data_IF_058166546830
#
_entry.id   IF_058166546830
#
_cell.length_a   1.000
_cell.length_b   1.000
_cell.length_c   1.000
_cell.angle_alpha   90.00
_cell.angle_beta   90.00
_cell.angle_gamma   90.00
#
_symmetry.space_group_name_H-M   'P 1'
#
loop_
_entity.id
_entity.type
_entity.pdbx_description
1 polymer ?
#
# COMPACT_ATOMS: atom_id res chain seq x y z
N UNK A 1 -25.82 7.72 1.83
CA UNK A 1 -25.45 7.51 3.21
C UNK A 1 -23.65 7.11 3.58
N UNK A 2 -23.25 7.98 4.78
CA UNK A 2 -21.67 7.37 5.00
C UNK A 2 -22.17 6.33 5.46
N UNK A 3 -20.52 5.40 4.86
CA UNK A 3 -20.49 4.04 4.89
C UNK A 3 -20.18 3.62 6.90
N UNK A 4 -20.48 2.71 7.39
CA UNK A 4 -20.54 2.55 8.76
C UNK A 4 -19.04 1.68 8.94
N UNK A 5 -17.93 1.87 9.38
CA UNK A 5 -16.88 0.89 9.56
C UNK A 5 -16.84 0.45 11.25
N UNK A 6 -16.63 -1.04 11.27
CA UNK A 6 -16.32 -1.12 12.81
C UNK A 6 -15.45 -2.00 13.05
N UNK A 7 -14.68 -1.46 14.12
CA UNK A 7 -13.22 -2.09 14.77
C UNK A 7 -13.34 -2.98 16.12
N UNK A 8 -13.28 -4.71 15.28
CA UNK A 8 -13.62 -5.54 16.48
C UNK A 8 -12.27 -6.25 16.65
N UNK A 9 -12.45 -6.68 17.88
CA UNK A 9 -10.92 -7.91 18.53
C UNK A 9 -10.78 -7.68 19.64
N UNK A 10 -9.77 -8.71 20.41
CA UNK A 10 -9.71 -8.67 21.70
C UNK A 10 -9.01 -7.97 22.72
N UNK A 11 -8.87 -8.00 23.66
CA UNK A 11 -8.62 -6.66 24.48
C UNK A 11 -6.72 -6.44 24.03
N UNK A 12 -6.07 -5.03 24.47
CA UNK A 12 -4.76 -4.49 23.83
C UNK A 12 -4.33 -4.94 22.70
N UNK A 13 -5.41 -5.72 21.28
CA UNK A 13 -4.32 -5.41 19.84
C UNK A 13 -4.34 -4.41 19.28
N UNK A 14 -4.86 -3.28 19.62
CA UNK A 14 -4.61 -2.02 19.64
C UNK A 14 -6.16 -1.40 18.56
N UNK A 15 -6.88 -1.45 18.98
CA UNK A 15 -8.32 -1.01 18.55
C UNK A 15 -8.40 0.51 18.85
N UNK A 16 -7.93 0.85 19.54
CA UNK A 16 -8.26 2.30 20.62
C UNK A 16 -7.05 3.12 19.30
N UNK A 17 -6.27 2.76 19.34
CA UNK A 17 -4.79 3.05 18.75
C UNK A 17 -5.15 3.53 17.18
N UNK A 18 -6.05 2.33 16.80
CA UNK A 18 -6.04 2.43 15.38
C UNK A 18 -7.48 3.72 15.08
N UNK A 19 -8.54 3.25 16.24
CA UNK A 19 -9.34 4.12 16.25
C UNK A 19 -9.05 5.72 16.23
N UNK A 20 -8.43 6.21 16.60
CA UNK A 20 -7.46 7.54 17.34
C UNK A 20 -6.72 8.41 15.92
N UNK A 21 -6.17 7.10 15.65
CA UNK A 21 -5.23 7.71 14.36
C UNK A 21 -6.45 7.71 13.02
N UNK A 22 -7.54 7.10 12.88
CA UNK A 22 -8.20 7.06 11.65
C UNK A 22 -9.37 8.05 12.01
N UNK A 23 -9.54 8.59 12.88
CA UNK A 23 -10.15 9.80 13.23
C UNK A 23 -10.11 11.36 13.03
N UNK A 24 -8.32 10.92 13.23
CA UNK A 24 -8.00 12.04 13.89
C UNK A 24 -7.59 13.46 15.05
N UNK A 25 -7.21 14.46 14.77
CA UNK A 25 -7.18 15.43 15.85
C UNK A 25 -8.67 16.11 15.87
N UNK A 26 -9.47 15.60 15.02
CA UNK A 26 -10.56 16.29 15.10
C UNK A 26 -11.44 15.43 16.50
N UNK A 27 -11.89 15.88 17.27
CA UNK A 27 -12.77 15.36 18.36
C UNK A 27 -13.53 14.13 18.39
N UNK A 28 -13.33 13.43 19.18
CA UNK A 28 -14.57 12.15 18.96
C UNK A 28 -15.79 12.70 19.37
N UNK A 29 -16.89 12.65 19.25
CA UNK A 29 -18.55 12.88 19.47
C UNK A 29 -18.93 12.33 20.71
N UNK A 30 -18.41 12.65 21.91
CA UNK A 30 -19.14 11.66 22.89
C UNK A 30 -20.85 12.13 22.94
N UNK A 31 -21.40 11.71 22.60
CA UNK A 31 -22.64 11.89 22.89
C UNK A 31 -23.98 11.84 24.01
N UNK A 32 -23.56 13.09 24.72
CA UNK A 32 -23.56 12.96 26.28
C UNK A 32 -25.70 12.51 26.46
N UNK A 33 -26.47 12.23 25.12
CA UNK A 33 -27.82 11.52 25.88
C UNK A 33 -27.71 11.08 26.48
N UNK A 34 -28.71 10.98 27.42
CA UNK A 34 -28.99 9.75 28.74
C UNK A 34 -29.78 9.15 28.42
N UNK A 35 -29.45 7.83 28.34
CA UNK A 35 -29.89 6.63 27.75
C UNK A 35 -29.16 5.71 27.11
N UNK A 36 -28.07 6.08 26.07
CA UNK A 36 -27.49 5.33 25.72
C UNK A 36 -26.49 5.17 26.27
N UNK A 37 -25.74 3.61 25.86
CA UNK A 37 -24.94 3.12 27.07
C UNK A 37 -23.80 3.46 26.61
N UNK A 38 -22.23 4.27 27.91
CA UNK A 38 -21.69 5.07 27.80
C UNK A 38 -20.18 3.92 27.14
N UNK A 39 -20.46 3.19 26.21
CA UNK A 39 -19.47 2.36 26.14
C UNK A 39 -19.36 2.49 24.13
N UNK A 40 -19.60 3.07 23.61
CA UNK A 40 -19.43 3.41 22.41
C UNK A 40 -18.65 4.49 21.67
N UNK A 41 -17.23 4.47 20.91
CA UNK A 41 -16.69 5.25 20.72
C UNK A 41 -17.11 5.00 19.11
N UNK A 42 -17.72 6.16 18.75
CA UNK A 42 -17.96 6.94 17.67
C UNK A 42 -17.21 7.64 16.91
N UNK A 43 -16.93 7.85 16.06
CA UNK A 43 -16.07 9.42 15.37
C UNK A 43 -16.76 9.44 13.72
N UNK A 44 -15.91 10.69 12.98
CA UNK A 44 -15.65 10.17 11.99
C UNK A 44 -14.13 10.57 11.45
N UNK A 45 -14.31 8.72 10.77
CA UNK A 45 -12.55 8.19 10.36
C UNK A 45 -12.72 8.78 8.88
N UNK A 46 -11.49 9.15 8.50
CA UNK A 46 -10.69 9.29 7.18
C UNK A 46 -9.15 8.77 7.13
N UNK A 47 -9.59 8.62 5.35
CA UNK A 47 -8.54 8.04 4.90
C UNK A 47 -7.93 8.62 3.43
N UNK A 48 -7.31 9.75 3.76
CA UNK A 48 -6.71 10.19 2.37
C UNK A 48 -8.79 10.87 1.97
N UNK A 49 -9.20 10.85 0.90
CA UNK A 49 -10.37 11.20 0.62
C UNK A 49 -11.63 10.86 1.34
N UNK A 50 -11.73 9.57 1.51
CA UNK A 50 -12.38 8.45 2.03
C UNK A 50 -12.87 9.48 3.42
N UNK A 51 -14.22 9.79 3.93
CA UNK A 51 -14.52 9.33 5.18
C UNK A 51 -15.49 8.73 5.60
N UNK A 52 -15.74 8.02 6.33
CA UNK A 52 -16.52 7.10 6.99
C UNK A 52 -17.04 7.36 8.56
N UNK A 53 -18.25 6.71 8.70
CA UNK A 53 -18.54 6.56 10.12
C UNK A 53 -17.42 5.41 10.90
N UNK A 54 -16.84 5.49 11.93
CA UNK A 54 -16.03 4.47 12.28
C UNK A 54 -17.05 4.52 14.08
N UNK A 55 -16.78 3.12 14.22
CA UNK A 55 -17.18 2.37 15.46
C UNK A 55 -16.20 1.98 16.02
N UNK A 56 -15.89 2.08 17.48
CA UNK A 56 -14.41 1.23 18.33
C UNK A 56 -15.42 0.61 19.37
N UNK A 57 -15.69 -1.12 19.32
CA UNK A 57 -15.95 -1.60 20.78
C UNK A 57 -15.15 -1.40 21.25
N UNK A 58 -13.75 -1.15 21.50
CA UNK A 58 -13.03 -1.22 22.80
C UNK A 58 -13.65 -1.09 24.39
N UNK A 59 -14.74 -0.13 24.06
CA UNK A 59 -15.13 -0.08 25.68
C UNK A 59 -16.32 -0.37 26.39
N UNK A 60 -16.17 -1.69 25.05
CA UNK A 60 -17.08 -3.10 25.98
C UNK A 60 -16.59 -4.34 26.92
N UNK A 61 -14.92 -3.79 26.91
CA UNK A 61 -14.27 -5.07 27.37
C UNK A 61 -14.17 -4.74 28.79
N UNK A 62 -14.07 -3.80 29.40
CA UNK A 62 -13.39 -3.40 31.14
C UNK A 62 -14.93 -3.97 32.38
N UNK A 63 -15.51 -4.78 31.68
CA UNK A 63 -16.42 -5.38 32.73
C UNK A 63 -16.04 -6.92 32.98
N UNK A 64 -15.19 -6.92 33.56
CA UNK A 64 -14.56 -8.51 34.28
C UNK A 64 -15.62 -9.11 35.40
N UNK A 65 -16.78 -10.22 34.35
CA UNK A 65 -17.22 -10.47 35.23
C UNK A 65 -17.65 -11.64 34.25
N UNK A 66 -17.68 -13.25 35.13
CA UNK A 66 -17.72 -14.90 33.93
C UNK A 66 -18.35 -15.06 33.31
N UNK A 67 -19.39 -14.05 32.81
CA UNK A 67 -20.50 -13.82 31.68
C UNK A 67 -19.72 -13.40 30.63
N UNK A 68 -18.42 -12.96 30.23
CA UNK A 68 -17.94 -12.03 29.22
C UNK A 68 -18.09 -12.39 27.63
N UNK A 69 -18.17 -13.81 27.19
CA UNK A 69 -18.63 -13.86 25.87
C UNK A 69 -20.18 -13.78 25.84
N UNK A 70 -20.87 -13.33 26.32
CA UNK A 70 -22.30 -13.65 25.96
C UNK A 70 -22.75 -12.13 25.80
N UNK A 71 -22.37 -11.01 26.63
CA UNK A 71 -22.46 -9.83 26.41
C UNK A 71 -21.67 -9.02 25.50
N UNK A 72 -20.45 -9.21 25.34
CA UNK A 72 -19.61 -9.19 24.42
C UNK A 72 -19.91 -9.36 23.25
N UNK A 73 -21.11 -10.32 22.97
CA UNK A 73 -21.40 -10.72 21.85
C UNK A 73 -22.45 -9.82 21.32
N UNK A 74 -23.32 -9.64 22.65
CA UNK A 74 -24.63 -8.77 22.06
C UNK A 74 -24.29 -7.50 21.69
N UNK A 75 -23.29 -6.66 21.97
CA UNK A 75 -23.38 -5.33 21.91
C UNK A 75 -22.08 -5.42 20.29
N UNK A 76 -21.31 -6.12 20.24
CA UNK A 76 -20.91 -6.79 19.08
C UNK A 76 -21.73 -6.75 17.93
N UNK A 77 -23.08 -7.46 18.44
CA UNK A 77 -23.72 -8.16 17.00
C UNK A 77 -24.43 -6.90 16.71
N UNK A 78 -25.27 -5.75 17.73
CA UNK A 78 -25.92 -4.80 16.93
C UNK A 78 -24.37 -3.68 16.50
N UNK A 79 -23.36 -3.57 16.58
CA UNK A 79 -22.73 -2.69 15.95
C UNK A 79 -22.46 -3.48 14.40
N UNK A 80 -22.21 -4.86 14.36
CA UNK A 80 -22.22 -5.12 12.86
C UNK A 80 -23.35 -5.36 12.23
N UNK A 81 -24.71 -5.44 12.76
CA UNK A 81 -25.48 -4.40 11.82
C UNK A 81 -26.22 -3.75 11.35
N UNK A 82 -25.67 -2.99 11.41
CA UNK A 82 -25.14 -1.45 10.90
C UNK A 82 -24.37 -1.40 10.29
N UNK A 83 -23.23 -2.65 10.36
CA UNK A 83 -21.86 -1.93 9.61
C UNK A 83 -21.96 -2.26 8.11
N UNK A 84 -20.99 -1.61 7.13
CA UNK A 84 -20.55 -2.13 6.12
C UNK A 84 -19.68 -2.76 5.96
N UNK A 85 -18.68 -2.42 6.77
CA UNK A 85 -16.96 -3.22 6.70
C UNK A 85 -17.23 -3.63 8.26
N UNK A 86 -16.51 -4.54 8.39
CA UNK A 86 -16.22 -4.78 10.03
C UNK A 86 -14.56 -5.26 9.86
N UNK A 87 -13.71 -4.58 10.62
CA UNK A 87 -12.05 -4.77 10.61
C UNK A 87 -11.99 -5.67 12.07
N UNK A 88 -11.35 -6.93 11.75
CA UNK A 88 -11.00 -7.86 12.52
C UNK A 88 -9.45 -7.59 12.64
N UNK A 89 -9.56 -6.69 14.14
CA UNK A 89 -7.52 -6.51 14.38
C UNK A 89 -6.90 -7.76 15.22
N UNK A 90 -6.22 -8.50 14.71
CA UNK A 90 -5.01 -8.86 15.64
C UNK A 90 -4.02 -8.63 15.62
N UNK A 91 -3.26 -9.11 17.10
CA UNK A 91 -1.98 -8.60 17.32
C UNK A 91 -1.06 -9.61 16.58
N UNK A 92 -0.09 -9.13 16.22
CA UNK A 92 0.97 -9.67 15.18
C UNK A 92 2.26 -10.75 16.20
N UNK A 93 2.54 -9.51 17.09
CA UNK A 93 3.53 -10.23 18.22
C UNK A 93 2.99 -10.91 19.27
N UNK A 94 1.77 -11.41 19.40
CA UNK A 94 1.14 -11.95 20.03
C UNK A 94 0.80 -13.52 19.49
N UNK A 95 0.95 -13.40 17.78
CA UNK A 95 -0.13 -14.42 17.20
C UNK A 95 -1.09 -14.86 17.36
N UNK A 96 -2.16 -15.17 16.61
CA UNK A 96 -3.37 -16.04 16.59
C UNK A 96 -4.01 -16.83 18.09
N UNK A 97 -5.13 -15.95 18.85
CA UNK A 97 -5.15 -16.94 20.06
C UNK A 97 -6.52 -17.27 19.69
N UNK A 98 -6.91 -18.21 20.56
CA UNK A 98 -8.45 -19.09 20.77
C UNK A 98 -9.44 -18.07 20.30
N UNK A 99 -9.45 -16.92 20.50
CA UNK A 99 -10.37 -15.82 20.90
C UNK A 99 -10.70 -15.18 19.62
N UNK A 100 -9.39 -15.14 19.45
CA UNK A 100 -9.32 -14.34 17.64
C UNK A 100 -10.01 -15.40 16.98
N UNK A 101 -9.70 -16.78 16.65
CA UNK A 101 -10.12 -17.61 16.02
C UNK A 101 -11.90 -17.77 16.15
N UNK A 102 -12.17 -17.91 17.38
CA UNK A 102 -13.66 -17.62 17.99
C UNK A 102 -14.62 -16.11 16.99
N UNK A 103 -14.19 -15.27 17.04
CA UNK A 103 -14.38 -13.95 16.82
C UNK A 103 -14.23 -13.93 15.06
N UNK A 104 -13.04 -14.66 14.53
CA UNK A 104 -13.16 -15.05 13.05
C UNK A 104 -14.61 -15.97 12.70
N UNK A 105 -14.28 -17.33 13.46
CA UNK A 105 -15.38 -18.03 13.40
C UNK A 105 -17.17 -17.66 13.17
N UNK A 106 -17.47 -16.61 14.08
CA UNK A 106 -18.32 -15.98 14.20
C UNK A 106 -18.66 -14.94 13.06
N UNK A 107 -17.49 -14.11 12.54
CA UNK A 107 -18.06 -13.06 11.50
C UNK A 107 -17.84 -14.07 10.18
N UNK A 108 -17.49 -14.79 10.15
CA UNK A 108 -17.67 -15.75 8.80
C UNK A 108 -19.05 -16.16 8.47
N UNK A 109 -19.66 -16.13 9.94
CA UNK A 109 -21.34 -16.60 9.46
C UNK A 109 -22.48 -15.41 9.68
N UNK A 110 -21.93 -14.01 9.17
CA UNK A 110 -22.42 -13.01 9.53
C UNK A 110 -22.24 -12.42 7.72
N UNK A 111 -23.73 -11.28 7.55
CA UNK A 111 -23.45 -11.13 5.82
C UNK A 111 -23.00 -9.92 5.78
N UNK A 112 -21.63 -9.38 6.79
CA UNK A 112 -21.05 -8.36 6.54
C UNK A 112 -19.92 -8.56 5.94
N UNK A 113 -19.43 -7.92 5.10
CA UNK A 113 -18.03 -7.81 5.08
C UNK A 113 -16.62 -7.61 6.04
N UNK A 114 -16.05 -8.45 5.79
CA UNK A 114 -15.11 -8.99 6.68
C UNK A 114 -13.60 -8.27 6.16
N UNK A 115 -12.87 -7.51 6.81
CA UNK A 115 -11.75 -7.20 6.53
C UNK A 115 -10.27 -7.63 8.02
N UNK A 116 -9.81 -8.52 7.54
CA UNK A 116 -8.52 -8.71 8.85
C UNK A 116 -7.33 -7.52 8.51
N UNK A 117 -7.49 -7.10 9.87
CA UNK A 117 -6.45 -5.97 10.14
C UNK A 117 -5.25 -6.88 11.21
N UNK A 118 -3.70 -6.96 10.36
CA UNK A 118 -3.17 -7.83 11.55
C UNK A 118 -2.55 -6.46 12.26
N UNK A 119 -2.47 -6.31 13.34
CA UNK A 119 -1.61 -4.61 14.35
C UNK A 119 -0.28 -5.11 14.76
N UNK A 120 0.55 -4.43 15.34
CA UNK A 120 1.87 -4.22 15.37
C UNK A 120 2.78 -4.93 14.48
N UNK A 121 2.59 -4.97 13.67
CA UNK A 121 3.35 -5.43 12.51
C UNK A 121 5.07 -4.74 12.24
N UNK A 122 5.60 -3.88 12.97
CA UNK A 122 6.61 -3.36 12.82
C UNK A 122 7.87 -4.14 13.39
N UNK A 123 9.36 -4.25 12.51
CA UNK A 123 10.18 -4.71 13.18
C UNK A 123 9.90 -6.98 12.60
N UNK A 124 11.14 -7.28 12.83
CA UNK A 124 11.21 -8.74 12.98
C UNK A 124 10.10 -9.49 13.42
N UNK A 125 9.67 -8.79 15.07
CA UNK A 125 8.37 -9.37 15.70
C UNK A 125 7.47 -9.88 15.09
N UNK A 126 6.97 -8.96 14.10
CA UNK A 126 5.46 -9.36 13.72
C UNK A 126 4.94 -10.28 12.55
N UNK A 127 6.38 -10.64 11.72
CA UNK A 127 6.09 -11.26 10.64
C UNK A 127 5.81 -13.05 10.69
N UNK A 128 5.82 -13.58 12.20
CA UNK A 128 5.26 -14.70 12.39
C UNK A 128 3.36 -14.57 12.26
N UNK A 129 3.20 -13.49 13.11
CA UNK A 129 1.99 -13.25 13.51
C UNK A 129 1.24 -13.08 12.34
N UNK A 130 1.81 -12.14 11.48
CA UNK A 130 1.22 -11.94 10.19
C UNK A 130 0.35 -12.67 9.47
N UNK A 131 1.32 -13.91 9.43
CA UNK A 131 1.80 -15.24 8.43
C UNK A 131 0.61 -15.85 9.44
N UNK A 132 0.32 -16.12 10.53
CA UNK A 132 -0.64 -17.20 11.43
C UNK A 132 -1.72 -16.65 10.95
N UNK A 133 -1.91 -14.75 10.50
CA UNK A 133 -3.13 -14.80 10.31
C UNK A 133 -4.12 -14.98 9.30
N UNK A 134 -3.27 -15.31 7.96
CA UNK A 134 -4.24 -16.23 7.11
C UNK A 134 -4.93 -17.85 7.52
N UNK A 135 -4.31 -17.73 9.27
CA UNK A 135 -5.44 -19.54 9.44
C UNK A 135 -6.97 -19.10 9.90
N UNK A 136 -6.98 -17.79 9.57
CA UNK A 136 -8.46 -17.18 10.44
C UNK A 136 -9.34 -17.51 9.35
N UNK A 137 -8.83 -17.35 7.60
CA UNK A 137 -9.82 -17.77 6.60
C UNK A 137 -10.58 -16.81 6.33
N UNK A 138 -9.98 -15.38 6.64
CA UNK A 138 -10.75 -14.23 6.32
C UNK A 138 -10.05 -13.34 5.44
N UNK A 139 -9.54 -14.06 4.46
CA UNK A 139 -8.81 -13.26 2.81
C UNK A 139 -7.85 -13.10 3.51
N UNK A 140 -7.28 -12.05 2.92
CA UNK A 140 -5.95 -11.53 2.52
C UNK A 140 -5.77 -10.33 3.97
N UNK A 141 -4.67 -11.04 5.04
CA UNK A 141 -4.45 -10.09 5.92
C UNK A 141 -3.69 -8.87 5.75
N UNK A 142 -4.22 -7.38 5.98
CA UNK A 142 -3.46 -6.21 6.02
C UNK A 142 -3.10 -5.95 7.44
N UNK A 143 -1.39 -5.60 7.08
CA UNK A 143 -0.57 -5.40 7.27
C UNK A 143 -0.28 -4.24 8.36
N UNK A 144 -0.42 -3.70 9.48
CA UNK A 144 0.12 -1.92 9.86
C UNK A 144 0.53 -2.01 11.27
N UNK A 145 0.98 -0.80 11.46
CA UNK A 145 1.14 -0.16 12.64
C UNK A 145 0.64 0.63 13.17
N UNK A 146 -0.66 0.84 13.96
CA UNK A 146 -1.43 1.80 14.41
C UNK A 146 -0.51 2.76 15.39
N UNK A 147 0.51 2.45 15.79
CA UNK A 147 1.18 3.44 17.16
C UNK A 147 1.92 4.25 16.03
N UNK A 148 2.89 3.40 14.73
CA UNK A 148 3.61 4.47 13.82
C UNK A 148 3.01 5.05 12.53
N UNK A 149 1.96 4.04 11.92
CA UNK A 149 0.98 4.77 10.90
C UNK A 149 1.45 4.15 9.90
N UNK A 150 2.38 2.67 10.00
CA UNK A 150 2.80 1.95 8.89
C UNK A 150 1.72 1.21 8.54
N UNK A 151 1.58 1.24 6.99
CA UNK A 151 0.35 0.15 6.42
C UNK A 151 -1.42 0.73 6.27
N UNK A 152 -1.30 1.93 7.29
CA UNK A 152 -2.48 2.14 7.72
C UNK A 152 -3.55 2.46 5.58
N UNK A 153 -2.59 2.80 4.82
CA UNK A 153 -2.46 3.28 3.75
C UNK A 153 -3.71 2.11 3.15
N UNK A 154 -3.03 0.40 3.27
CA UNK A 154 -3.55 -0.63 2.84
C UNK A 154 -4.84 -0.61 3.22
N UNK A 155 -5.79 -0.25 4.13
CA UNK A 155 -6.94 0.20 4.44
C UNK A 155 -8.30 0.44 3.69
N UNK A 156 -7.35 1.33 2.93
CA UNK A 156 -7.80 2.67 1.90
C UNK A 156 -8.59 1.42 0.89
N UNK A 157 -8.22 0.64 0.40
CA UNK A 157 -9.08 -0.30 -1.01
C UNK A 157 -10.43 -0.67 -0.39
N UNK A 158 -10.05 -1.63 0.68
CA UNK A 158 -11.00 -2.42 1.45
C UNK A 158 -12.39 -1.35 1.72
N UNK A 159 -12.05 -0.19 2.87
CA UNK A 159 -13.07 1.07 2.82
C UNK A 159 -13.89 1.39 1.89
N UNK A 160 -13.05 1.80 1.15
CA UNK A 160 -13.41 2.20 -0.58
C UNK A 160 -14.26 1.52 -1.55
N UNK A 161 -14.14 0.33 -1.02
CA UNK A 161 -15.11 -1.03 -1.77
C UNK A 161 -16.55 -1.22 -0.75
N UNK A 162 -17.03 -0.56 -0.06
CA UNK A 162 -17.87 -0.53 0.62
C UNK A 162 -18.17 1.24 0.96
N UNK A 163 -17.82 2.19 0.64
CA UNK A 163 -18.08 3.41 0.68
C UNK A 163 -18.01 3.98 -0.49
N UNK A 164 -20.06 4.12 -0.82
CA UNK A 164 -20.09 4.29 -2.12
C UNK A 164 -19.58 5.60 -2.44
N UNK A 165 -19.26 6.01 -3.87
CA UNK A 165 -19.33 7.33 -4.51
C UNK A 165 -20.62 7.61 -4.57
N UNK A 166 -20.34 8.93 -4.33
CA UNK A 166 -21.76 10.03 -4.45
C UNK A 166 -21.91 10.48 -5.65
N UNK A 167 -21.27 9.78 -6.80
CA UNK A 167 -21.68 9.42 -8.23
C UNK A 167 -22.31 8.19 -8.72
N UNK A 168 -22.55 7.14 -7.53
CA UNK A 168 -23.34 5.65 -7.91
C UNK A 168 -24.87 5.98 -7.51
N UNK A 169 -25.56 6.76 -7.57
CA UNK A 169 -26.81 6.67 -7.59
C UNK A 169 -27.30 6.34 -9.00
N UNK A 170 -27.13 4.69 -9.58
CA UNK A 170 -27.40 4.53 -10.92
C UNK A 170 -27.26 3.61 -11.59
N UNK A 171 -27.21 2.16 -11.33
CA UNK A 171 -27.80 1.06 -12.34
C UNK A 171 -26.43 0.20 -12.34
N UNK A 172 -26.51 -0.91 -11.49
CA UNK A 172 -26.24 -2.50 -12.18
C UNK A 172 -24.39 -3.10 -11.59
N UNK A 173 -24.14 -4.53 -11.48
CA UNK A 173 -23.47 -5.03 -10.84
C UNK A 173 -22.55 -5.36 -12.31
N UNK A 174 -21.75 -4.55 -12.41
CA UNK A 174 -20.30 -4.40 -13.95
C UNK A 174 -19.24 -5.14 -12.81
N UNK A 175 -18.57 -5.83 -13.27
CA UNK A 175 -17.13 -6.09 -13.29
C UNK A 175 -16.46 -4.67 -13.20
N UNK A 176 -15.52 -5.43 -11.93
CA UNK A 176 -14.39 -4.30 -11.28
C UNK A 176 -13.94 -2.84 -12.07
N UNK A 177 -14.98 -1.75 -11.29
CA UNK A 177 -14.97 -0.86 -11.63
C UNK A 177 -13.03 -0.42 -11.00
N UNK A 178 -12.54 -0.43 -12.18
CA UNK A 178 -11.07 0.24 -11.77
C UNK A 178 -10.80 1.58 -11.07
N UNK A 179 -11.07 1.84 -9.71
CA UNK A 179 -10.55 2.96 -9.17
C UNK A 179 -9.76 3.89 -10.11
N UNK A 180 -9.95 5.01 -10.24
CA UNK A 180 -8.78 5.58 -11.05
C UNK A 180 -7.43 5.55 -10.35
N UNK A 181 -6.52 5.35 -11.48
CA UNK A 181 -5.10 5.04 -11.12
C UNK A 181 -4.22 6.37 -10.36
N UNK A 182 -3.70 6.13 -9.18
CA UNK A 182 -3.26 7.63 -8.01
C UNK A 182 -1.98 7.29 -8.57
N UNK A 183 -1.43 8.74 -9.26
CA UNK A 183 0.12 9.10 -9.68
C UNK A 183 0.48 9.97 -8.05
N UNK A 184 1.27 10.00 -8.03
CA UNK A 184 1.73 10.95 -7.46
C UNK A 184 3.52 11.22 -8.23
N UNK A 185 3.47 12.58 -7.69
CA UNK A 185 4.69 13.33 -8.51
C UNK A 185 5.70 13.80 -7.74
N UNK A 186 6.79 13.74 -7.17
CA UNK A 186 7.51 13.54 -5.96
C UNK A 186 8.92 14.22 -6.36
N UNK A 187 9.45 14.76 -5.60
CA UNK A 187 10.54 15.21 -6.32
C UNK A 187 11.66 16.27 -4.91
N UNK A 188 12.51 16.79 -5.22
CA UNK A 188 12.94 17.87 -4.85
C UNK A 188 12.60 19.34 -5.01
N UNK A 189 12.50 20.26 -4.28
CA UNK A 189 11.98 21.62 -4.74
C UNK A 189 13.45 22.25 -5.77
N UNK A 190 11.89 22.69 -6.86
CA UNK A 190 12.52 23.47 -8.05
C UNK A 190 13.05 22.12 -9.02
N UNK A 191 12.85 21.33 -8.74
CA UNK A 191 13.47 20.20 -9.87
C UNK A 191 11.79 20.31 -11.30
N UNK A 192 10.95 21.45 -10.94
CA UNK A 192 10.19 21.38 -11.71
C UNK A 192 8.75 20.71 -12.09
N UNK A 193 8.35 20.06 -10.28
CA UNK A 193 7.14 19.20 -10.66
C UNK A 193 5.85 20.24 -10.58
N UNK A 194 5.66 21.27 -10.20
CA UNK A 194 4.60 22.37 -10.98
C UNK A 194 4.01 22.44 -12.34
N UNK A 195 5.57 22.61 -13.00
CA UNK A 195 5.42 22.79 -14.47
C UNK A 195 5.00 21.36 -15.15
N UNK A 196 5.30 19.96 -14.34
CA UNK A 196 5.35 19.22 -14.80
C UNK A 196 3.69 19.08 -14.65
N UNK A 197 3.28 18.92 -13.80
CA UNK A 197 1.49 19.02 -13.11
C UNK A 197 0.54 19.76 -14.37
N UNK A 198 1.52 21.03 -14.84
CA UNK A 198 0.91 22.34 -15.41
C UNK A 198 0.88 21.66 -16.63
N UNK A 199 1.49 21.40 -17.57
CA UNK A 199 2.11 20.70 -18.73
C UNK A 199 1.03 19.31 -18.67
N UNK A 200 1.33 18.50 -18.37
CA UNK A 200 0.39 17.77 -18.21
C UNK A 200 -1.17 17.71 -18.26
N UNK A 201 -1.90 18.30 -16.99
CA UNK A 201 -3.33 18.87 -17.36
C UNK A 201 -3.35 19.99 -18.60
N UNK A 202 -2.53 20.56 -18.87
CA UNK A 202 -2.42 21.40 -20.31
C UNK A 202 -2.67 20.85 -21.58
N UNK A 203 -2.03 19.67 -21.05
CA UNK A 203 -1.84 18.38 -22.64
C UNK A 203 -3.46 17.97 -23.11
N UNK A 204 -3.69 17.42 -21.79
CA UNK A 204 -4.79 16.60 -21.66
C UNK A 204 -6.24 17.85 -21.84
N UNK A 205 -6.04 18.77 -22.34
CA UNK A 205 -7.33 19.76 -22.30
C UNK A 205 -9.13 19.15 -22.95
N UNK A 206 -9.10 17.95 -22.87
CA UNK A 206 -9.77 17.01 -23.43
C UNK A 206 -10.91 16.47 -22.67
N UNK A 207 -11.23 16.58 -21.53
CA UNK A 207 -12.08 15.75 -20.63
C UNK A 207 -12.62 16.54 -19.46
N UNK A 208 -12.46 17.81 -19.49
CA UNK A 208 -13.65 18.06 -17.70
C UNK A 208 -14.94 18.58 -18.40
N UNK A 209 -15.66 17.79 -18.24
CA UNK A 209 -17.33 17.90 -18.11
C UNK A 209 -17.39 19.04 -16.74
N UNK A 210 -18.69 19.73 -17.23
CA UNK A 210 -18.45 21.05 -16.36
C UNK A 210 -19.13 21.27 -15.09
N UNK A 211 -18.99 20.28 -14.06
CA UNK A 211 -19.58 20.42 -12.54
C UNK A 211 -18.08 20.12 -11.58
N UNK A 212 -17.60 21.44 -11.59
CA UNK A 212 -16.69 21.56 -10.54
C UNK A 212 -17.91 21.53 -8.91
N UNK A 213 -17.73 20.79 -8.42
CA UNK A 213 -18.26 20.19 -7.16
C UNK A 213 -16.58 20.78 -5.78
N UNK A 214 -16.82 22.14 -5.48
CA UNK A 214 -16.05 22.63 -4.41
C UNK A 214 -16.31 21.69 -3.51
N UNK A 215 -15.01 20.79 -3.13
CA UNK A 215 -14.67 20.87 -1.68
C UNK A 215 -13.16 20.89 -1.33
N UNK A 216 -12.98 21.75 -0.01
CA UNK A 216 -12.24 22.65 -0.34
C UNK A 216 -10.95 22.04 0.71
N UNK A 217 -10.54 20.68 0.78
CA UNK A 217 -9.60 20.30 1.78
C UNK A 217 -8.64 19.03 0.88
N UNK A 218 -8.72 18.73 -1.04
CA UNK A 218 -8.16 17.68 -1.07
C UNK A 218 -8.47 17.53 -2.17
N UNK A 219 -8.38 18.20 -3.47
CA UNK A 219 -8.38 19.08 -5.07
C UNK A 219 -7.93 17.42 -5.86
N UNK A 220 -7.93 16.48 -5.51
CA UNK A 220 -7.34 15.65 -6.26
C UNK A 220 -7.33 16.17 -8.15
N UNK A 221 -6.59 16.27 -9.11
CA UNK A 221 -7.14 16.60 -10.65
C UNK A 221 -6.63 15.25 -10.88
N UNK A 222 -7.84 15.13 -11.72
CA UNK A 222 -8.51 14.12 -12.22
C UNK A 222 -8.37 14.08 -13.78
N UNK A 223 -7.88 12.84 -14.61
CA UNK A 223 -8.11 13.40 -16.04
C UNK A 223 -8.13 11.62 -16.34
N UNK A 224 -9.06 11.35 -17.81
CA UNK A 224 -8.99 9.78 -18.52
C UNK A 224 -7.61 10.21 -18.88
N UNK A 225 -7.24 9.06 -19.19
CA UNK A 225 -5.64 8.68 -20.18
C UNK A 225 -6.25 7.41 -20.77
N UNK A 226 -6.31 7.02 -21.83
CA UNK A 226 -6.42 5.61 -22.72
C UNK A 226 -7.59 4.85 -22.46
N UNK A 227 -8.56 5.46 -21.98
CA UNK A 227 -9.69 4.85 -21.03
C UNK A 227 -9.56 4.69 -19.67
N UNK A 228 -8.25 5.03 -18.75
CA UNK A 228 -8.61 4.70 -17.61
C UNK A 228 -8.47 6.17 -17.21
N UNK A 229 -8.92 6.04 -15.91
CA UNK A 229 -9.26 7.60 -14.35
C UNK A 229 -8.03 7.69 -14.35
N UNK A 230 -7.52 8.56 -14.27
CA UNK A 230 -6.01 8.98 -13.50
C UNK A 230 -5.93 9.85 -12.48
N UNK A 231 -5.98 10.15 -11.29
CA UNK A 231 -5.82 10.79 -9.82
C UNK A 231 -4.68 11.42 -9.78
N UNK A 232 -4.72 12.69 -9.72
CA UNK A 232 -3.42 13.15 -9.20
C UNK A 232 -3.52 13.59 -7.51
N UNK A 233 -2.23 12.30 -6.50
CA UNK A 233 -2.38 12.54 -5.18
C UNK A 233 -1.41 13.64 -4.97
N UNK A 234 -1.87 14.48 -3.33
CA UNK A 234 -1.64 15.90 -3.02
C UNK A 234 -1.34 16.92 -3.81
N UNK A 235 -1.96 17.10 -4.88
CA UNK A 235 -1.99 18.64 -5.37
C UNK A 235 -2.51 19.98 -4.61
N UNK A 236 -2.73 19.92 -3.79
CA UNK A 236 -3.13 20.90 -2.50
C UNK A 236 -2.20 21.52 -2.63
N UNK A 237 -1.15 20.54 -1.80
CA UNK A 237 0.14 21.14 -1.61
C UNK A 237 1.20 21.54 -2.71
N UNK A 238 0.57 21.75 -3.67
CA UNK A 238 1.60 21.81 -5.12
C UNK A 238 0.75 23.42 -5.61
N UNK A 239 -0.60 23.74 -5.28
CA UNK A 239 -0.73 24.79 -5.09
C UNK A 239 -0.99 25.80 -4.39
N UNK A 240 -0.67 25.71 -3.26
CA UNK A 240 -0.51 26.71 -2.28
C UNK A 240 0.84 27.47 -2.53
N UNK A 241 2.16 26.39 -2.79
CA UNK A 241 3.10 26.52 -3.07
C UNK A 241 3.58 27.88 -3.92
N UNK A 242 2.49 28.22 -5.17
CA UNK A 242 2.85 29.05 -6.02
C UNK A 242 2.68 30.60 -5.21
N UNK A 243 2.05 30.76 -4.11
CA UNK A 243 1.87 32.01 -3.90
C UNK A 243 2.83 31.90 -2.50
N UNK A 244 3.36 31.57 -1.85
CA UNK A 244 4.20 31.68 -0.52
C UNK A 244 5.29 31.11 -0.04
N UNK A 245 6.45 31.82 0.06
CA UNK A 245 7.70 31.75 -0.11
C UNK A 245 8.06 31.77 1.19
N UNK A 246 9.37 30.33 0.82
CA UNK A 246 10.85 30.32 1.87
C UNK A 246 10.75 29.54 3.30
N UNK A 247 9.38 29.56 3.48
CA UNK A 247 9.57 29.25 5.59
C UNK A 247 9.06 27.56 5.02
N UNK A 248 8.77 26.74 3.79
CA UNK A 248 8.44 25.70 4.23
C UNK A 248 9.30 24.22 3.69
N UNK A 249 10.39 24.02 3.94
CA UNK A 249 11.41 23.09 3.37
C UNK A 249 10.93 21.83 4.28
N UNK A 250 10.82 21.98 5.39
CA UNK A 250 10.56 20.50 6.35
C UNK A 250 8.72 20.33 6.39
N UNK A 251 7.79 21.20 5.37
CA UNK A 251 6.40 20.82 5.41
C UNK A 251 6.35 20.00 3.62
N UNK A 252 7.63 20.37 3.44
CA UNK A 252 8.20 19.78 1.93
C UNK A 252 8.18 18.28 1.68
N UNK A 253 8.38 17.29 2.53
CA UNK A 253 9.13 16.01 2.75
C UNK A 253 8.39 15.86 3.23
N UNK A 254 7.44 16.07 4.06
CA UNK A 254 5.69 15.42 4.96
C UNK A 254 4.66 15.26 4.17
N UNK A 255 4.80 15.56 3.37
CA UNK A 255 3.97 16.14 1.92
C UNK A 255 4.15 14.94 1.33
N UNK A 256 5.44 14.89 0.86
CA UNK A 256 5.93 13.92 -0.51
C UNK A 256 5.70 12.62 0.20
N UNK A 257 6.45 12.42 1.58
CA UNK A 257 5.89 11.14 2.05
C UNK A 257 4.39 10.48 2.53
N UNK A 258 3.35 11.86 2.23
CA UNK A 258 1.96 11.10 2.43
C UNK A 258 1.65 11.05 0.57
N UNK A 259 2.02 11.81 -0.06
CA UNK A 259 1.50 11.08 -1.22
C UNK A 259 2.08 9.87 -1.92
N UNK A 260 3.25 9.41 -1.65
CA UNK A 260 3.48 8.32 -1.51
C UNK A 260 2.99 7.22 -0.95
N UNK A 261 3.08 7.24 0.09
CA UNK A 261 1.81 6.29 0.62
C UNK A 261 0.19 6.25 0.01
N UNK A 262 -0.05 7.30 -0.89
CA UNK A 262 -1.72 6.44 -1.18
C UNK A 262 -1.29 6.30 -2.75
N UNK A 263 -0.11 6.85 -3.17
CA UNK A 263 -0.14 6.37 -4.82
C UNK A 263 -0.41 5.03 -5.47
N UNK A 264 -0.14 4.49 -6.26
CA UNK A 264 -0.20 3.41 -7.08
C UNK A 264 1.41 3.56 -7.52
N UNK A 265 1.44 4.87 -8.92
CA UNK A 265 2.49 4.82 -9.20
C UNK A 265 3.09 5.98 -9.08
N UNK A 266 4.58 6.84 -8.44
CA UNK A 266 5.25 7.13 -8.15
C UNK A 266 6.57 7.69 -8.82
N UNK A 267 6.02 8.81 -9.55
CA UNK A 267 6.85 9.70 -10.87
C UNK A 267 7.62 10.09 -9.38
N UNK A 268 9.04 10.10 -9.53
CA UNK A 268 10.79 10.59 -9.01
C UNK A 268 10.97 11.87 -9.94
N UNK A 269 10.51 12.74 -10.22
CA UNK A 269 11.41 13.71 -10.87
C UNK A 269 12.65 14.59 -10.32
N UNK A 270 13.45 14.34 -11.32
CA UNK A 270 15.02 15.03 -10.95
C UNK A 270 15.37 15.97 -11.86
N UNK A 271 16.25 16.91 -11.56
CA UNK A 271 16.54 17.74 -12.14
C UNK A 271 17.68 17.17 -13.16
N UNK A 272 17.75 17.36 -14.34
CA UNK A 272 18.91 16.77 -15.53
C UNK A 272 20.44 17.32 -14.81
N UNK A 273 20.87 18.27 -14.12
CA UNK A 273 21.81 18.67 -13.99
C UNK A 273 22.60 18.45 -12.33
N UNK A 274 21.48 17.83 -11.76
CA UNK A 274 22.02 17.95 -10.30
C UNK A 274 20.65 15.88 -10.29
N UNK A 275 21.43 14.92 -11.16
CA UNK A 275 20.58 13.48 -10.95
C UNK A 275 21.05 13.04 -9.71
N UNK A 276 20.26 12.46 -8.83
CA UNK A 276 20.39 11.43 -7.77
C UNK A 276 20.97 11.84 -6.66
N UNK A 277 20.58 13.52 -6.03
CA UNK A 277 20.97 13.60 -4.96
C UNK A 277 20.82 13.00 -4.22
N UNK A 278 21.49 13.10 -2.77
CA UNK A 278 20.88 12.34 -1.26
C UNK A 278 19.48 12.70 -0.90
N UNK A 279 18.94 13.40 -1.42
CA UNK A 279 17.28 13.46 -1.19
C UNK A 279 16.46 12.94 -1.83
N UNK A 280 17.30 12.88 -3.30
CA UNK A 280 15.90 12.19 -4.14
C UNK A 280 16.48 10.29 -4.20
N UNK A 281 17.45 10.42 -3.67
CA UNK A 281 17.51 8.28 -3.15
C UNK A 281 16.72 8.65 -2.03
N UNK A 282 16.77 9.16 -0.82
CA UNK A 282 16.22 9.22 0.79
C UNK A 282 14.13 8.76 -0.40
N UNK A 283 14.09 9.46 -1.03
CA UNK A 283 12.27 9.61 -1.45
C UNK A 283 12.37 8.32 -1.93
N UNK A 284 13.40 7.95 -2.90
CA UNK A 284 13.25 6.40 -3.83
C UNK A 284 13.38 5.39 -2.96
N UNK A 285 14.39 5.25 -1.66
CA UNK A 285 14.18 4.23 -0.84
C UNK A 285 12.86 3.91 -0.32
N UNK A 286 12.04 5.52 0.13
CA UNK A 286 11.30 5.55 0.57
C UNK A 286 9.77 4.52 -0.36
N UNK A 287 9.57 5.28 -1.31
CA UNK A 287 8.87 4.75 -2.41
C UNK A 287 9.23 3.28 -2.29
N UNK A 288 10.46 2.65 -2.46
CA UNK A 288 10.81 0.97 -2.83
C UNK A 288 9.72 0.38 -1.07
N UNK A 289 10.42 1.09 -0.17
CA UNK A 289 9.58 0.39 1.45
C UNK A 289 8.18 0.29 1.19
N UNK A 290 7.54 1.88 0.46
CA UNK A 290 6.39 1.45 0.96
C UNK A 290 5.59 0.38 -0.56
N UNK A 291 6.37 -0.26 -1.53
CA UNK A 291 5.86 -1.26 -2.09
C UNK A 291 5.32 -0.39 -3.45
N UNK A 292 5.32 0.92 -4.08
CA UNK A 292 4.46 1.56 -4.82
C UNK A 292 5.49 1.56 -6.13
N UNK A 293 5.03 1.21 -7.45
CA UNK A 293 5.23 1.32 -8.60
C UNK A 293 5.87 2.54 -8.65
N UNK A 294 7.51 2.59 -9.53
CA UNK A 294 8.30 3.43 -9.20
C UNK A 294 8.84 3.62 -10.75
N UNK A 295 8.84 5.23 -10.85
CA UNK A 295 9.59 5.55 -12.14
C UNK A 295 10.27 7.18 -11.99
N UNK A 296 11.20 7.41 -12.62
CA UNK A 296 12.13 7.94 -12.84
C UNK A 296 11.74 9.06 -13.71
N UNK A 297 11.89 10.47 -13.49
CA UNK A 297 11.65 11.54 -14.48
C UNK A 297 12.43 12.72 -14.62
N UNK A 298 13.49 12.52 -15.26
CA UNK A 298 14.34 13.67 -15.21
C UNK A 298 13.98 14.94 -16.67
N UNK A 299 13.87 15.69 -15.83
CA UNK A 299 13.59 16.92 -16.37
C UNK A 299 14.34 17.74 -16.84
N UNK A 300 13.99 19.61 -17.43
CA UNK A 300 14.84 20.25 -17.90
C UNK A 300 15.92 19.28 -18.76
N UNK A 301 15.14 18.33 -19.41
CA UNK A 301 16.05 17.42 -20.45
C UNK A 301 16.80 18.50 -21.81
N UNK A 302 16.11 19.79 -21.97
CA UNK A 302 16.50 20.84 -22.93
C UNK A 302 17.64 20.95 -22.57
N UNK A 303 18.67 21.37 -21.16
CA UNK A 303 19.89 22.04 -20.82
C UNK A 303 20.62 20.95 -21.23
N UNK A 304 20.59 19.58 -21.65
CA UNK A 304 21.31 18.69 -21.44
C UNK A 304 21.74 18.35 -23.17
N UNK A 305 23.39 18.66 -23.22
CA UNK A 305 24.19 18.23 -24.67
C UNK A 305 23.91 17.03 -25.23
N UNK A 306 25.05 16.14 -24.03
CA UNK A 306 25.13 14.75 -24.22
C UNK A 306 23.94 13.98 -23.84
N UNK A 307 22.84 13.02 -24.04
CA UNK A 307 21.77 12.24 -23.32
C UNK A 307 22.29 11.24 -23.17
N UNK A 308 23.04 10.57 -23.75
CA UNK A 308 23.71 9.08 -24.01
C UNK A 308 24.71 9.13 -22.70
N UNK A 309 25.31 9.84 -22.86
CA UNK A 309 26.64 10.46 -21.22
C UNK A 309 25.85 10.00 -19.59
N UNK A 310 24.55 10.70 -20.15
CA UNK A 310 24.14 11.71 -18.84
C UNK A 310 23.31 10.41 -18.14
N UNK A 311 22.29 9.29 -19.73
CA UNK A 311 21.70 8.30 -19.13
C UNK A 311 22.76 7.40 -18.66
N UNK A 312 23.82 6.76 -19.25
CA UNK A 312 24.62 6.28 -18.13
C UNK A 312 25.24 6.30 -17.19
N UNK A 313 25.64 7.79 -17.07
CA UNK A 313 26.09 7.88 -15.61
C UNK A 313 24.59 7.83 -14.00
N UNK A 314 23.64 8.43 -15.02
CA UNK A 314 22.49 7.88 -13.79
C UNK A 314 22.41 6.55 -13.99
N UNK A 315 21.81 5.50 -14.54
CA UNK A 315 21.93 4.21 -14.57
C UNK A 315 23.12 3.37 -13.58
N UNK A 316 24.15 4.05 -13.57
CA UNK A 316 25.23 3.74 -12.77
C UNK A 316 24.98 3.74 -11.72
N UNK A 317 25.04 5.39 -11.75
CA UNK A 317 24.81 5.69 -9.80
C UNK A 317 23.47 4.90 -9.45
N UNK A 318 22.33 4.65 -10.15
CA UNK A 318 20.95 3.87 -9.48
C UNK A 318 21.63 1.87 -8.83
N UNK A 319 21.96 1.98 -9.72
CA UNK A 319 22.82 0.56 -9.41
C UNK A 319 23.51 0.28 -8.25
N UNK A 320 24.74 1.25 -8.13
CA UNK A 320 24.99 1.53 -6.94
C UNK A 320 24.58 1.88 -5.73
N UNK A 321 23.30 2.86 -5.75
CA UNK A 321 23.09 3.23 -4.84
C UNK A 321 21.26 2.52 -4.32
N UNK A 322 20.72 1.95 -5.34
CA UNK A 322 19.61 1.28 -5.39
C UNK A 322 19.39 0.10 -5.46
N UNK A 323 20.11 -0.85 -5.20
CA UNK A 323 19.97 -2.25 -5.51
C UNK A 323 18.66 -2.42 -5.96
N UNK A 324 17.51 -2.63 -5.21
CA UNK A 324 16.25 -2.66 -5.77
C UNK A 324 15.53 -2.25 -7.13
N UNK A 325 16.40 -0.67 -6.69
CA UNK A 325 15.66 -0.04 -8.01
C UNK A 325 17.02 -0.09 -9.53
N UNK A 326 17.41 -1.35 -9.70
CA UNK A 326 17.37 -1.70 -11.20
C UNK A 326 16.38 -2.23 -11.71
N UNK A 327 16.26 -1.72 -13.36
CA UNK A 327 15.55 -1.41 -13.56
C UNK A 327 14.14 -0.49 -13.76
N UNK A 328 14.46 0.79 -13.11
CA UNK A 328 13.68 1.79 -13.09
C UNK A 328 13.21 2.43 -13.92
N UNK A 329 12.00 2.43 -14.94
CA UNK A 329 11.79 3.03 -16.49
C UNK A 329 12.35 4.52 -15.88
N UNK A 330 13.09 5.34 -17.24
CA UNK A 330 13.47 6.42 -17.04
C UNK A 330 12.79 7.33 -17.80
N UNK A 331 12.05 8.21 -17.56
CA UNK A 331 11.60 9.25 -18.64
C UNK A 331 12.28 10.75 -18.83
N UNK A 332 12.87 10.78 -19.71
CA UNK A 332 13.45 11.83 -20.20
C UNK A 332 12.91 12.97 -20.58
N UNK A 333 12.29 14.27 -20.36
CA UNK A 333 11.43 15.39 -20.91
C UNK A 333 11.99 16.63 -20.18
N UNK A 334 11.17 17.61 -21.07
CA UNK A 334 11.28 19.04 -20.76
C UNK A 334 9.75 19.47 -20.16
N UNK A 335 9.37 19.70 -18.76
CA UNK A 335 7.89 20.17 -19.00
C UNK A 335 7.85 21.71 -18.98
N UNK A 336 9.04 22.76 -19.64
CA UNK A 336 9.01 23.86 -20.12
C UNK A 336 8.43 24.06 -21.25
N UNK A 337 8.96 23.13 -22.34
CA UNK A 337 8.98 22.67 -24.04
C UNK A 337 7.63 22.01 -23.85
N UNK A 338 7.59 20.90 -23.45
CA UNK A 338 6.50 20.14 -23.88
C UNK A 338 7.72 18.52 -24.38
N UNK A 339 8.57 18.36 -24.71
CA UNK A 339 9.28 17.51 -25.35
C UNK A 339 9.44 16.56 -24.86
N UNK A 340 9.04 15.11 -24.86
CA UNK A 340 8.88 14.03 -24.51
C UNK A 340 7.90 13.61 -23.43
N UNK A 341 7.12 14.77 -22.97
CA UNK A 341 5.99 14.64 -22.18
C UNK A 341 5.12 13.20 -22.57
N UNK A 342 4.77 12.96 -24.23
CA UNK A 342 4.30 12.04 -24.16
C UNK A 342 4.54 10.68 -24.21
N UNK A 343 6.04 10.29 -23.53
CA UNK A 343 6.10 9.41 -22.56
C UNK A 343 5.96 8.93 -21.54
N UNK A 344 5.44 9.96 -21.13
CA UNK A 344 4.92 9.66 -18.92
C UNK A 344 3.84 8.74 -18.99
N UNK A 345 3.03 9.34 -19.44
CA UNK A 345 1.87 8.26 -19.18
C UNK A 345 2.36 6.97 -19.69
N UNK A 346 2.30 6.79 -20.75
CA UNK A 346 2.53 5.25 -21.36
C UNK A 346 3.52 4.04 -20.42
N UNK A 347 4.48 4.84 -19.85
CA UNK A 347 5.07 4.30 -18.54
C UNK A 347 4.81 4.38 -17.31
N UNK A 348 3.77 5.26 -17.09
CA UNK A 348 3.28 5.17 -15.68
C UNK A 348 2.30 4.15 -15.84
N UNK A 349 1.57 3.58 -16.84
CA UNK A 349 0.82 2.53 -17.43
C UNK A 349 1.32 1.60 -17.24
N UNK A 350 2.66 1.21 -18.11
CA UNK A 350 3.41 0.09 -17.93
C UNK A 350 3.52 -0.35 -16.40
N UNK A 351 4.01 0.62 -15.44
CA UNK A 351 4.30 0.46 -14.11
C UNK A 351 3.19 0.31 -13.61
N UNK A 352 2.25 0.62 -13.79
CA UNK A 352 1.32 0.36 -12.51
C UNK A 352 0.69 -1.07 -13.38
N UNK A 353 0.94 -1.50 -14.56
CA UNK A 353 -0.08 -2.96 -14.98
C UNK A 353 1.34 -3.80 -14.70
N UNK A 354 2.48 -3.64 -14.72
CA UNK A 354 3.46 -4.38 -13.43
C UNK A 354 3.55 -4.49 -11.95
N UNK A 355 2.76 -3.58 -11.56
CA UNK A 355 2.54 -3.81 -10.21
C UNK A 355 1.63 -4.38 -9.92
N UNK A 356 0.28 -4.51 -10.75
CA UNK A 356 -0.73 -5.58 -10.61
C UNK A 356 -0.74 -6.75 -11.40
N UNK A 357 0.65 -7.43 -11.34
CA UNK A 357 0.44 -8.40 -11.91
C UNK A 357 0.36 -9.62 -11.37
N UNK A 358 -0.54 -10.56 -11.47
CA UNK A 358 -1.01 -12.10 -10.90
C UNK A 358 0.01 -12.81 -12.01
N UNK A 359 1.09 -13.83 -11.18
CA UNK A 359 1.60 -14.68 -11.97
C UNK A 359 0.85 -15.96 -11.87
N UNK A 360 0.02 -17.05 -12.75
CA UNK A 360 0.05 -18.28 -12.44
C UNK A 360 1.11 -19.19 -11.56
N UNK A 361 0.59 -20.12 -10.35
CA UNK A 361 0.77 -20.63 -9.80
C UNK A 361 1.96 -21.81 -9.99
N UNK A 362 1.72 -22.01 -11.79
CA UNK A 362 2.87 -22.92 -12.71
C UNK A 362 3.77 -22.32 -13.03
N UNK A 363 3.39 -21.02 -13.75
CA UNK A 363 4.47 -20.19 -14.38
C UNK A 363 6.01 -19.63 -13.14
N UNK A 364 5.17 -19.32 -11.50
CA UNK A 364 6.02 -19.03 -10.83
C UNK A 364 7.08 -20.31 -10.36
N UNK A 365 6.31 -21.70 -10.61
CA UNK A 365 7.09 -22.72 -9.83
C UNK A 365 7.52 -23.04 -11.42
N UNK A 366 7.67 -22.87 -12.50
CA UNK A 366 8.72 -23.26 -13.46
C UNK A 366 9.58 -22.13 -13.37
N UNK A 367 9.52 -21.47 -12.93
CA UNK A 367 10.49 -20.02 -12.97
C UNK A 367 11.85 -20.15 -11.33
N UNK A 368 11.13 -20.64 -10.48
CA UNK A 368 11.70 -21.35 -9.22
C UNK A 368 12.65 -22.57 -9.88
N UNK A 369 12.00 -23.50 -10.39
CA UNK A 369 12.83 -25.15 -10.40
C UNK A 369 13.89 -24.54 -11.58
N UNK A 370 13.77 -23.47 -12.90
CA UNK A 370 14.97 -22.77 -13.57
C UNK A 370 15.91 -21.89 -12.66
N UNK A 371 15.50 -21.39 -12.18
CA UNK A 371 16.52 -20.27 -11.51
C UNK A 371 17.20 -21.49 -10.28
N UNK A 372 16.48 -22.32 -9.47
CA UNK A 372 17.65 -23.40 -8.84
C UNK A 372 18.33 -24.32 -9.88
N UNK A 373 17.99 -24.38 -10.98
CA UNK A 373 19.23 -25.03 -11.89
C UNK A 373 19.99 -24.37 -12.50
N UNK A 374 19.98 -23.17 -12.66
CA UNK A 374 20.94 -22.21 -12.89
C UNK A 374 21.86 -22.12 -11.65
N UNK A 375 21.40 -21.63 -10.57
CA UNK A 375 22.36 -21.71 -9.34
C UNK A 375 21.55 -22.15 -7.86
N UNK A 376 22.23 -23.75 -8.16
CA UNK A 376 21.53 -24.00 -6.48
C UNK A 376 21.57 -23.28 -5.15
N UNK A 377 20.63 -23.46 -3.93
CA UNK A 377 21.07 -22.73 -3.21
C UNK A 377 21.94 -22.76 -2.28
N UNK A 378 22.67 -22.25 -1.79
CA UNK A 378 24.19 -22.60 -0.83
C UNK A 378 23.54 -23.81 0.42
N UNK A 379 24.93 -24.11 0.96
CA UNK A 379 24.54 -25.23 2.42
C UNK A 379 24.03 -23.67 3.21
N UNK A 380 23.34 -24.37 4.19
CA UNK A 380 23.20 -23.80 5.17
C UNK A 380 24.67 -23.94 5.81
N UNK A 381 24.55 -22.55 7.56
CA UNK A 381 25.60 -22.84 8.20
C UNK A 381 26.08 -24.09 8.78
N UNK A 382 25.32 -24.88 8.90
CA UNK A 382 25.64 -26.27 9.56
C UNK A 382 25.96 -27.66 8.36
N UNK A 383 26.24 -26.95 7.39
CA UNK A 383 26.73 -27.78 5.94
C UNK A 383 25.36 -28.49 5.36
N UNK A 384 24.21 -28.12 5.54
CA UNK A 384 22.80 -28.96 5.26
C UNK A 384 22.38 -28.30 3.88
N UNK A 385 21.94 -29.10 3.44
CA UNK A 385 21.37 -28.45 1.99
C UNK A 385 20.18 -27.62 2.34
N UNK A 386 20.02 -26.91 1.78
CA UNK A 386 18.74 -25.72 1.97
C UNK A 386 17.89 -26.38 0.35
N UNK A 387 16.69 -26.89 0.92
CA UNK A 387 15.76 -26.92 -0.54
C UNK A 387 14.39 -26.50 -0.88
N UNK A 388 14.40 -25.85 -1.64
CA UNK A 388 13.20 -24.81 -1.97
C UNK A 388 12.57 -25.54 -2.98
N UNK A 389 11.29 -25.87 -2.55
CA UNK A 389 10.30 -26.85 -2.59
C UNK A 389 8.68 -26.12 -3.88
N UNK A 390 8.31 -25.14 -3.39
CA UNK A 390 7.41 -24.46 -4.25
C UNK A 390 7.32 -22.53 -3.82
N UNK A 391 6.95 -22.37 -4.62
CA UNK A 391 6.34 -20.50 -4.72
C UNK A 391 5.56 -20.38 -4.94
N UNK A 392 4.77 -19.21 -4.20
CA UNK A 392 3.45 -18.91 -4.27
C UNK A 392 3.22 -17.67 -4.20
N UNK A 393 2.29 -16.78 -5.40
CA UNK A 393 2.49 -14.81 -4.48
C UNK A 393 1.51 -14.99 -3.57
N UNK A 394 1.39 -14.56 -2.90
CA UNK A 394 0.69 -13.95 -1.71
C UNK A 394 0.06 -12.58 -2.07
N UNK A 395 0.51 -11.40 -2.92
CA UNK A 395 0.25 -10.23 -2.74
C UNK A 395 0.04 -9.95 -4.24
N UNK A 396 -0.51 -9.20 -5.04
CA UNK A 396 0.07 -8.43 -6.38
C UNK A 396 0.11 -6.98 -6.05
N UNK A 397 0.05 -6.30 -5.15
CA UNK A 397 0.67 -4.93 -4.67
C UNK A 397 1.15 -4.88 -3.30
N UNK A 398 2.88 -4.54 -3.69
CA UNK A 398 3.41 -4.94 -4.73
C UNK A 398 3.72 -6.67 -4.89
N UNK A 399 4.14 -6.81 -6.36
CA UNK A 399 4.32 -8.81 -6.27
C UNK A 399 5.22 -9.28 -4.69
N UNK A 400 4.02 -9.94 -4.06
CA UNK A 400 4.81 -10.37 -3.06
C UNK A 400 4.66 -12.05 -2.97
N UNK A 401 5.83 -12.51 -2.81
CA UNK A 401 6.20 -14.26 -3.32
C UNK A 401 6.56 -14.65 -2.23
N UNK A 402 5.99 -16.19 -1.80
CA UNK A 402 6.48 -17.35 -0.91
C UNK A 402 7.23 -18.22 -0.96
N UNK A 403 7.92 -18.63 -0.81
CA UNK A 403 9.37 -19.41 -1.09
C UNK A 403 9.02 -20.17 -0.13
N UNK A 404 8.65 -21.74 -0.28
CA UNK A 404 8.44 -22.63 0.68
C UNK A 404 9.45 -23.82 0.34
N UNK A 405 10.47 -24.27 1.48
CA UNK A 405 11.22 -24.87 1.81
C UNK A 405 11.58 -25.83 3.38
N UNK A 406 12.54 -26.26 3.03
CA UNK A 406 13.14 -27.35 4.52
C UNK A 406 13.36 -25.76 5.58
N UNK A 407 14.64 -25.03 5.15
CA UNK A 407 15.47 -24.38 5.87
C UNK A 407 15.66 -22.84 4.99
N UNK A 408 14.35 -22.18 4.42
CA UNK A 408 14.30 -21.41 3.52
C UNK A 408 14.74 -20.27 4.68
N UNK A 409 14.59 -20.03 5.74
CA UNK A 409 15.30 -18.83 6.68
C UNK A 409 16.94 -18.97 6.29
N UNK A 410 17.36 -20.07 6.51
CA UNK A 410 19.24 -20.44 6.25
C UNK A 410 19.50 -19.54 4.82
N UNK A 411 18.77 -18.96 3.96
CA UNK A 411 19.02 -18.62 2.69
C UNK A 411 19.83 -17.06 2.96
N UNK A 412 21.21 -17.23 2.54
CA UNK A 412 21.72 -15.96 2.63
C UNK A 412 20.99 -14.65 1.80
N UNK A 413 21.07 -13.51 2.44
CA UNK A 413 20.67 -12.22 1.47
C UNK A 413 21.07 -12.46 0.25
N UNK A 414 21.82 -12.19 -0.27
CA UNK A 414 22.67 -12.51 -1.77
C UNK A 414 22.10 -13.45 -2.71
N UNK A 415 21.83 -14.52 -2.32
CA UNK A 415 20.69 -15.13 -2.78
C UNK A 415 19.43 -14.98 -3.14
N UNK A 416 18.66 -14.73 -1.65
CA UNK A 416 17.44 -13.88 -2.31
C UNK A 416 17.66 -12.41 -3.28
N UNK A 417 18.79 -11.43 -2.77
CA UNK A 417 19.02 -11.05 -4.22
C UNK A 417 18.82 -11.63 -5.75
N UNK A 418 19.73 -12.43 -5.49
CA UNK A 418 19.91 -13.16 -6.80
C UNK A 418 18.00 -13.60 -7.58
N UNK A 419 17.36 -14.40 -6.53
CA UNK A 419 15.88 -14.87 -7.17
C UNK A 419 15.26 -13.60 -7.01
N UNK A 420 15.45 -12.46 -6.44
CA UNK A 420 14.62 -11.32 -6.93
C UNK A 420 14.78 -10.94 -8.08
N UNK A 421 15.99 -10.58 -8.80
CA UNK A 421 16.36 -10.24 -9.58
C UNK A 421 16.25 -11.35 -11.11
N UNK A 422 16.38 -12.29 -10.56
CA UNK A 422 15.88 -13.84 -11.81
C UNK A 422 14.50 -13.52 -12.21
N UNK A 423 13.56 -12.94 -10.91
CA UNK A 423 11.97 -13.19 -11.13
C UNK A 423 11.57 -11.66 -11.80
N UNK A 424 12.65 -10.62 -11.41
CA UNK A 424 12.17 -9.42 -12.12
C UNK A 424 12.42 -9.44 -13.52
N UNK A 425 13.65 -10.62 -14.13
CA UNK A 425 13.99 -10.88 -15.48
C UNK A 425 12.66 -11.59 -16.35
N UNK A 426 12.38 -12.80 -14.98
CA UNK A 426 11.60 -13.57 -16.06
C UNK A 426 10.07 -12.78 -16.24
N UNK A 427 9.52 -11.92 -15.36
CA UNK A 427 8.18 -11.67 -15.60
C UNK A 427 8.60 -10.11 -15.95
N UNK A 428 9.46 -9.30 -16.42
CA UNK A 428 9.48 -8.34 -16.78
C UNK A 428 9.26 -7.10 -16.31
N UNK A 429 9.34 -7.70 -14.68
CA UNK A 429 8.67 -6.40 -13.74
C UNK A 429 9.64 -5.50 -13.08
N UNK A 430 9.43 -4.51 -14.54
CA UNK A 430 10.20 -2.54 -14.71
C UNK A 430 9.61 -2.13 -13.95
N UNK A 431 10.56 -0.77 -12.64
CA UNK A 431 9.34 0.16 -12.07
C UNK A 431 8.77 -0.22 -10.70
N UNK A 432 8.83 -2.12 -10.51
CA UNK A 432 7.82 -2.23 -9.25
C UNK A 432 8.87 -3.05 -8.34
N UNK A 433 8.40 -3.11 -6.90
CA UNK A 433 9.39 -3.69 -5.91
C UNK A 433 8.81 -5.18 -5.74
N UNK A 434 9.56 -5.44 -5.40
CA UNK A 434 9.46 -6.88 -5.22
C UNK A 434 9.77 -7.42 -3.84
N UNK A 435 8.59 -8.60 -3.33
CA UNK A 435 8.98 -8.83 -2.01
C UNK A 435 9.07 -10.48 -2.08
N UNK A 436 10.05 -10.83 -1.53
CA UNK A 436 10.77 -12.37 -1.57
C UNK A 436 10.21 -13.12 0.41
N UNK A 437 9.42 -13.42 0.32
CA UNK A 437 9.39 -14.13 1.92
C UNK A 437 9.86 -15.37 1.73
N UNK A 438 10.12 -15.91 2.91
CA UNK A 438 10.65 -17.50 3.26
C UNK A 438 9.93 -18.32 3.88
N UNK A 439 9.42 -19.47 4.11
CA UNK A 439 8.08 -20.28 5.07
C UNK A 439 8.93 -21.73 4.87
N UNK A 440 8.87 -22.01 6.20
CA UNK A 440 8.67 -23.45 6.00
C UNK A 440 7.80 -24.10 5.98
N UNK A 441 8.43 -25.22 4.94
CA UNK A 441 7.29 -26.38 4.59
C UNK A 441 6.55 -27.00 5.80
N UNK A 442 5.36 -26.88 6.54
CA UNK A 442 5.33 -27.78 6.94
C UNK A 442 4.84 -29.61 6.37
N UNK A 443 5.44 -30.25 6.47
CA UNK A 443 5.08 -31.60 6.59
C UNK A 443 3.34 -32.53 7.05
N UNK A 444 2.69 -31.91 6.27
CA UNK A 444 1.60 -32.55 6.92
C UNK A 444 0.96 -33.87 7.42
N UNK A 445 2.51 -34.52 6.97
CA UNK A 445 2.44 -36.04 7.42
C UNK A 445 3.40 -36.48 8.71
N UNK A 446 4.05 -35.59 10.02
CA UNK A 446 5.00 -35.39 10.95
C UNK A 446 4.27 -35.27 11.79
N UNK A 447 2.79 -35.05 12.19
CA UNK A 447 2.02 -34.89 13.04
C UNK A 447 1.12 -36.55 13.66
N UNK A 448 2.07 -37.34 13.69
CA UNK A 448 2.01 -38.80 14.15
C UNK A 448 2.90 -39.56 14.65
N UNK A 449 3.22 -39.15 15.54
CA UNK A 449 4.02 -39.85 16.48
C UNK A 449 3.95 -39.57 17.50
#
# INVERSE_FOLDING_TARGET
MQSTVVIVGRPNVGKSTLFNRLVGRREALVDDTPGVTRDRREGEGSIADLTFRLIDTAGLEDAFDESLPARMRRQTEQAIEVADLVMLVVDARMGITPLDEHFADWLRRQSVKVLLVVNKCEGRAGQGGYMEAYSLGLGEPVAISAEHGEGIHLLYDAIAEVTPDPADEGEGPDEYDEKALRLAIVGRPNVGKSTLVNALVGADRLLTGPESGITRDAIAVEWEYDGHQVALVDTAGMRRRARIDEKLEKLSVANSLHAIQYAHVVALVLDSELMLEKQDLAIARHVIEEGRAFILVVNKWDLITDGAAALKILRDRLEISLAQGTGTPIVTLSAATGKGLERLMPTVMSAYKNWNLRIPTAGLNDWLDGAIDRHPPPLAANKRPIRLRYVTQAKARPPTVILFGNRPEDLPTSYLRYLENSFREEFKLTGTPIRIQTRKANNPYHSKK
#
